data_IF_997653644600
#
_entry.id   IF_997653644600
#
_cell.length_a   1.000
_cell.length_b   1.000
_cell.length_c   1.000
_cell.angle_alpha   90.00
_cell.angle_beta   90.00
_cell.angle_gamma   90.00
#
_symmetry.space_group_name_H-M   'P 1'
#
loop_
_entity.id
_entity.type
_entity.pdbx_description
1 polymer ?
#
# COMPACT_ATOMS: atom_id res chain seq x y z
N UNK A 1 -21.82 9.43 14.29
CA UNK A 1 -21.34 10.39 13.27
C UNK A 1 -21.28 11.75 13.25
N UNK A 2 -22.02 12.27 13.87
CA UNK A 2 -22.02 13.51 14.46
C UNK A 2 -20.69 14.69 14.26
N UNK A 3 -19.67 13.90 15.45
CA UNK A 3 -18.32 14.38 16.07
C UNK A 3 -17.69 14.46 14.81
N UNK A 4 -17.22 13.50 14.17
CA UNK A 4 -16.35 12.84 12.49
C UNK A 4 -16.79 14.54 11.76
N UNK A 5 -17.89 14.54 11.74
CA UNK A 5 -18.29 15.83 10.44
C UNK A 5 -18.09 16.88 11.04
N UNK A 6 -18.11 16.77 12.60
CA UNK A 6 -17.54 18.61 12.90
C UNK A 6 -16.19 18.45 12.94
N UNK A 7 -15.75 17.48 13.38
CA UNK A 7 -14.15 17.14 12.95
C UNK A 7 -13.46 17.55 11.74
N UNK A 8 -13.99 17.17 11.11
CA UNK A 8 -13.26 16.86 9.17
C UNK A 8 -13.99 19.36 8.97
N UNK A 9 -14.95 19.30 9.33
CA UNK A 9 -15.73 20.43 9.57
C UNK A 9 -14.47 22.07 9.53
N UNK A 10 -13.94 21.38 11.04
CA UNK A 10 -12.75 22.18 11.49
C UNK A 10 -11.66 22.25 10.71
N UNK A 11 -11.39 20.93 10.35
CA UNK A 11 -9.90 20.73 9.73
C UNK A 11 -10.06 21.49 8.10
N UNK A 12 -11.07 21.19 7.58
CA UNK A 12 -11.02 21.62 6.44
C UNK A 12 -10.95 23.52 6.13
N UNK A 13 -11.76 23.96 6.97
CA UNK A 13 -11.83 25.70 8.12
C UNK A 13 -10.14 25.86 7.80
N UNK A 14 -9.21 25.13 9.20
CA UNK A 14 -7.89 25.44 9.35
C UNK A 14 -7.29 24.98 8.15
N UNK A 15 -7.47 24.39 6.97
CA UNK A 15 -6.83 24.28 5.99
C UNK A 15 -7.01 25.05 4.95
N UNK A 16 -8.21 25.50 4.60
CA UNK A 16 -8.09 26.72 4.04
C UNK A 16 -7.51 27.91 4.41
N UNK A 17 -7.64 28.27 5.81
CA UNK A 17 -7.10 29.28 6.17
C UNK A 17 -5.17 29.62 6.42
N UNK A 18 -4.63 28.43 6.34
CA UNK A 18 -3.26 28.39 6.33
C UNK A 18 -3.03 28.21 4.80
N UNK A 19 -3.69 27.45 4.04
CA UNK A 19 -3.45 27.81 2.38
C UNK A 19 -3.60 29.42 1.98
N UNK A 20 -4.29 29.94 2.51
CA UNK A 20 -4.35 31.72 2.22
C UNK A 20 -3.71 32.46 2.93
N UNK A 21 -2.96 31.69 4.49
CA UNK A 21 -2.25 33.00 4.78
C UNK A 21 -0.64 32.45 4.08
N UNK A 22 0.02 30.77 3.53
CA UNK A 22 1.25 30.61 2.96
C UNK A 22 0.91 30.25 1.58
N UNK A 23 1.14 30.70 0.45
CA UNK A 23 1.13 30.77 -0.91
C UNK A 23 2.08 29.39 -1.25
N UNK A 24 2.87 29.05 -0.36
CA UNK A 24 3.76 27.64 -1.10
C UNK A 24 3.54 26.99 0.40
N UNK A 25 3.00 25.75 1.01
CA UNK A 25 3.97 25.19 1.89
C UNK A 25 5.23 24.68 1.51
N UNK A 26 5.49 24.77 3.24
CA UNK A 26 6.74 23.97 3.15
C UNK A 26 7.29 23.35 2.93
N UNK A 27 8.69 22.50 2.23
CA UNK A 27 9.02 21.31 1.68
C UNK A 27 8.80 20.01 2.51
N UNK A 28 9.01 20.47 4.19
CA UNK A 28 8.91 19.56 5.19
C UNK A 28 7.39 18.78 5.32
N UNK A 29 6.39 19.68 5.30
CA UNK A 29 4.76 19.25 5.18
C UNK A 29 4.59 18.47 3.79
N UNK A 30 5.00 19.23 2.54
CA UNK A 30 5.07 17.83 1.56
C UNK A 30 5.56 16.11 2.01
N UNK A 31 6.82 16.40 2.62
CA UNK A 31 7.42 14.94 3.17
C UNK A 31 6.71 14.37 3.78
N UNK A 32 6.20 15.36 5.14
CA UNK A 32 5.29 14.25 5.70
C UNK A 32 4.14 14.05 5.50
N UNK A 33 3.10 14.71 4.74
CA UNK A 33 1.93 14.34 3.76
C UNK A 33 2.22 13.10 2.73
N UNK A 34 3.54 12.81 2.41
CA UNK A 34 4.12 11.66 1.78
C UNK A 34 4.03 10.30 2.53
N UNK A 35 4.88 11.06 3.54
CA UNK A 35 5.37 9.53 4.77
C UNK A 35 3.86 9.34 4.83
N UNK A 36 2.89 9.65 5.23
CA UNK A 36 1.61 9.28 5.96
C UNK A 36 0.96 8.83 4.74
N UNK A 37 0.83 8.81 3.79
CA UNK A 37 0.15 8.59 2.74
C UNK A 37 0.82 7.13 1.96
N UNK A 38 2.24 7.21 2.65
CA UNK A 38 2.81 5.52 2.06
C UNK A 38 2.69 5.04 3.27
N UNK A 39 2.97 5.17 4.43
CA UNK A 39 2.38 4.41 5.65
C UNK A 39 1.21 3.44 5.88
N UNK A 40 0.20 4.69 5.43
CA UNK A 40 -1.53 4.69 5.50
C UNK A 40 -1.67 3.21 4.21
N UNK A 41 -0.74 3.26 2.90
CA UNK A 41 -1.01 2.57 2.05
C UNK A 41 -0.45 1.23 2.39
N UNK A 42 0.72 1.34 3.06
CA UNK A 42 1.68 0.01 3.75
C UNK A 42 0.52 -0.90 4.60
N UNK A 43 0.20 -0.07 5.36
CA UNK A 43 -0.95 -0.71 6.22
C UNK A 43 -2.00 -1.37 5.53
N UNK A 44 -2.18 -0.84 4.44
CA UNK A 44 -3.58 -1.49 3.96
C UNK A 44 -3.09 -2.59 3.07
N UNK A 45 -2.07 -2.59 2.63
CA UNK A 45 -1.46 -3.73 1.97
C UNK A 45 -1.12 -4.80 2.39
N UNK A 46 -0.50 -4.73 4.33
CA UNK A 46 -0.59 -5.70 5.38
C UNK A 46 -1.63 -5.79 5.48
N UNK A 47 -2.94 -5.35 5.57
CA UNK A 47 -4.08 -5.89 6.00
C UNK A 47 -4.25 -7.29 4.87
N UNK A 48 -4.12 -6.33 3.75
CA UNK A 48 -4.57 -7.58 2.59
C UNK A 48 -4.14 -8.86 3.04
N UNK A 49 -2.84 -8.71 2.95
CA UNK A 49 -2.31 -9.97 3.22
C UNK A 49 -2.70 -11.11 4.27
N UNK A 50 -2.95 -10.29 5.26
CA UNK A 50 -3.65 -10.89 6.14
C UNK A 50 -4.93 -11.46 5.92
N UNK A 51 -5.91 -10.80 5.20
CA UNK A 51 -6.81 -11.18 4.48
C UNK A 51 -6.98 -12.57 3.73
N UNK A 52 -5.74 -12.37 3.29
CA UNK A 52 -5.59 -13.30 2.38
C UNK A 52 -4.99 -14.47 3.10
N UNK A 53 -4.15 -14.56 3.71
CA UNK A 53 -3.64 -15.62 4.62
C UNK A 53 -5.04 -16.04 5.13
N UNK A 54 -5.92 -15.40 5.97
CA UNK A 54 -7.13 -16.01 6.18
C UNK A 54 -7.73 -16.59 5.56
N UNK A 55 -8.69 -16.38 4.42
CA UNK A 55 -9.03 -17.51 3.46
C UNK A 55 -8.23 -18.37 2.93
N UNK A 56 -7.00 -18.43 3.03
CA UNK A 56 -6.02 -19.37 2.73
C UNK A 56 -6.40 -20.85 3.78
N UNK A 57 -5.88 -20.07 5.05
CA UNK A 57 -6.13 -21.27 5.87
C UNK A 57 -7.28 -21.39 6.18
N UNK A 58 -8.52 -20.62 6.27
CA UNK A 58 -9.35 -20.80 7.07
C UNK A 58 -10.98 -21.04 5.35
N UNK A 59 -11.24 -21.57 4.40
CA UNK A 59 -11.69 -21.52 3.66
C UNK A 59 -13.46 -22.25 3.88
N UNK A 60 -13.31 -22.33 5.06
CA UNK A 60 -14.90 -23.00 5.70
C UNK A 60 -15.38 -21.22 6.38
N UNK A 61 -14.55 -20.32 6.43
CA UNK A 61 -15.30 -18.97 7.29
C UNK A 61 -16.03 -19.00 6.28
N UNK A 62 -15.94 -18.40 4.91
CA UNK A 62 -17.07 -17.74 4.08
C UNK A 62 -18.15 -18.85 4.08
N UNK A 63 -18.18 -19.90 4.79
CA UNK A 63 -19.60 -20.82 4.74
C UNK A 63 -20.30 -20.71 6.52
N UNK A 64 -20.00 -19.58 7.06
CA UNK A 64 -20.95 -19.14 7.94
C UNK A 64 -21.82 -17.89 8.05
N UNK A 65 -23.18 -18.76 7.63
CA UNK A 65 -23.93 -17.11 7.22
C UNK A 65 -24.34 -17.29 8.97
N UNK A 66 -24.14 -16.24 9.31
CA UNK A 66 -23.95 -15.25 10.93
C UNK A 66 -25.60 -15.68 10.66
N UNK A 67 -25.82 -16.37 11.82
CA UNK A 67 -27.46 -15.95 12.45
C UNK A 67 -28.10 -15.12 12.36
N UNK A 68 -28.62 -14.32 11.76
CA UNK A 68 -29.46 -13.93 11.33
C UNK A 68 -30.01 -13.40 9.97
N UNK A 69 -31.42 -13.96 10.22
CA UNK A 69 -32.57 -13.04 9.00
C UNK A 69 -32.68 -14.18 7.56
N UNK A 70 -33.66 -14.97 7.27
CA UNK A 70 -33.70 -15.25 6.07
C UNK A 70 -34.60 -14.65 5.47
N UNK A 71 -34.59 -13.48 4.50
CA UNK A 71 -34.99 -13.06 3.29
C UNK A 71 -34.32 -12.20 2.46
N UNK A 72 -33.21 -12.88 1.69
CA UNK A 72 -32.73 -11.86 0.44
C UNK A 72 -32.06 -13.04 -0.60
N UNK A 73 -32.75 -13.97 -1.35
CA UNK A 73 -32.36 -14.24 -2.44
C UNK A 73 -31.54 -13.67 -3.50
N UNK A 74 -30.30 -12.88 -3.71
CA UNK A 74 -29.61 -12.26 -4.50
C UNK A 74 -28.47 -13.23 -5.10
N UNK A 75 -29.01 -13.91 -6.34
CA UNK A 75 -27.87 -14.23 -6.92
C UNK A 75 -26.62 -13.74 -7.42
N UNK A 76 -25.51 -14.25 -6.53
CA UNK A 76 -24.16 -13.25 -6.74
C UNK A 76 -23.00 -14.23 -6.50
N UNK A 77 -22.58 -14.83 -8.07
CA UNK A 77 -21.12 -15.37 -8.24
C UNK A 77 -20.40 -16.11 -7.48
N UNK A 78 -19.92 -17.16 -7.75
CA UNK A 78 -19.52 -18.34 -6.74
C UNK A 78 -18.11 -17.45 -5.85
N UNK A 79 -18.10 -18.07 -4.87
CA UNK A 79 -16.74 -17.54 -3.90
C UNK A 79 -15.08 -17.99 -3.96
N UNK A 80 -15.11 -18.97 -5.38
CA UNK A 80 -13.85 -18.69 -5.91
C UNK A 80 -13.10 -18.17 -6.66
N UNK A 81 -13.63 -17.40 -6.68
CA UNK A 81 -13.41 -15.86 -7.48
C UNK A 81 -12.86 -14.98 -6.97
N UNK A 82 -12.35 -15.10 -5.75
CA UNK A 82 -12.92 -13.24 -4.42
C UNK A 82 -11.04 -13.91 -4.52
N UNK A 83 -10.35 -14.85 -3.77
CA UNK A 83 -8.90 -15.00 -3.47
C UNK A 83 -7.82 -14.82 -4.52
N UNK A 84 -7.87 -15.15 -5.84
CA UNK A 84 -7.22 -14.57 -6.71
C UNK A 84 -7.83 -13.10 -7.35
N UNK A 85 -8.45 -12.80 -7.24
CA UNK A 85 -8.62 -10.95 -7.36
C UNK A 85 -8.04 -9.99 -6.42
N UNK A 86 -8.03 -10.63 -4.82
CA UNK A 86 -7.49 -9.92 -3.73
C UNK A 86 -6.18 -10.16 -4.20
N UNK A 87 -5.74 -11.58 -4.12
CA UNK A 87 -4.14 -11.31 -4.77
C UNK A 87 -3.24 -10.39 -5.85
N UNK A 88 -3.87 -10.61 -6.88
CA UNK A 88 -3.94 -9.12 -8.20
C UNK A 88 -4.03 -7.77 -7.32
N UNK A 89 -5.19 -7.13 -7.23
CA UNK A 89 -4.97 -6.33 -5.84
C UNK A 89 -4.35 -5.83 -5.06
N UNK A 90 -3.29 -6.77 -4.27
CA UNK A 90 -2.45 -6.60 -3.37
C UNK A 90 -1.37 -6.42 -3.98
N UNK A 91 -1.16 -7.26 -5.10
CA UNK A 91 0.37 -7.11 -6.08
C UNK A 91 0.02 -6.05 -6.89
N UNK A 92 -0.69 -5.13 -7.52
CA UNK A 92 -1.11 -4.13 -8.07
C UNK A 92 -0.54 -2.89 -6.77
N UNK A 93 -0.97 -3.15 -5.29
CA UNK A 93 -0.77 -2.08 -4.42
C UNK A 93 0.61 -2.29 -4.22
N UNK A 94 1.48 -3.72 -3.97
CA UNK A 94 2.38 -3.45 -3.92
C UNK A 94 3.32 -2.85 -4.96
N UNK A 95 3.51 -2.63 -6.08
CA UNK A 95 4.11 -2.25 -7.35
C UNK A 95 3.58 -0.28 -7.39
N UNK A 96 2.63 0.09 -6.76
CA UNK A 96 2.31 1.34 -6.84
C UNK A 96 2.75 2.03 -5.26
N UNK A 97 2.76 1.14 -4.20
CA UNK A 97 4.08 1.28 -3.22
C UNK A 97 5.60 1.26 -3.68
N UNK A 98 6.08 0.26 -4.15
CA UNK A 98 7.28 0.38 -5.09
C UNK A 98 7.67 2.16 -5.47
N UNK A 99 6.70 1.96 -6.79
CA UNK A 99 6.86 3.23 -7.43
C UNK A 99 7.11 4.75 -6.39
N UNK A 100 6.40 4.98 -5.38
CA UNK A 100 6.74 5.53 -4.70
C UNK A 100 7.37 5.58 -3.73
N UNK A 101 8.42 4.82 -3.22
CA UNK A 101 10.15 4.55 -3.18
C UNK A 101 10.39 4.63 -4.31
N UNK A 102 10.42 4.65 -5.31
CA UNK A 102 11.47 4.85 -6.72
C UNK A 102 11.26 6.11 -6.50
N UNK A 103 10.52 7.04 -6.85
CA UNK A 103 9.85 8.29 -6.74
C UNK A 103 11.14 9.31 -5.38
N UNK A 104 10.69 8.76 -4.45
CA UNK A 104 11.73 9.76 -3.12
C UNK A 104 12.82 9.31 -3.04
N UNK A 105 13.06 8.26 -3.73
CA UNK A 105 15.20 7.90 -3.79
C UNK A 105 15.48 8.78 -5.40
N UNK A 106 14.53 8.98 -6.04
CA UNK A 106 15.34 10.11 -7.10
C UNK A 106 15.36 11.25 -6.18
N UNK A 107 14.10 11.69 -5.53
CA UNK A 107 13.96 13.19 -4.90
C UNK A 107 15.37 14.11 -4.13
N UNK A 108 15.80 12.07 -3.52
CA UNK A 108 16.67 12.43 -2.18
C UNK A 108 18.31 12.61 -2.84
N UNK A 109 17.94 11.35 -4.23
CA UNK A 109 19.14 11.74 -5.07
C UNK A 109 19.17 13.45 -5.19
N UNK A 110 18.76 13.74 -5.95
CA UNK A 110 18.52 15.27 -6.42
C UNK A 110 18.70 16.22 -5.45
N UNK A 111 18.27 16.29 -3.91
CA UNK A 111 18.40 16.77 -2.78
C UNK A 111 19.90 16.72 -2.50
N UNK A 112 20.55 15.47 -2.56
CA UNK A 112 22.32 15.56 -2.29
C UNK A 112 22.91 15.93 -3.05
N UNK A 113 22.47 15.79 -4.55
CA UNK A 113 23.21 16.65 -5.76
C UNK A 113 23.13 18.29 -5.22
N UNK A 114 22.10 18.89 -4.93
CA UNK A 114 21.85 20.04 -4.96
C UNK A 114 22.62 20.57 -3.54
N UNK A 115 23.18 19.39 -2.83
CA UNK A 115 23.45 20.19 -1.55
C UNK A 115 25.27 19.61 -1.65
N UNK A 116 25.58 19.16 -2.78
CA UNK A 116 26.87 19.69 -3.05
C UNK A 116 26.94 20.85 -3.99
N UNK A 117 25.87 21.71 -4.32
CA UNK A 117 25.81 22.53 -5.07
C UNK A 117 25.55 24.19 -3.70
N UNK A 118 25.74 23.50 -2.58
CA UNK A 118 25.70 24.34 -1.39
C UNK A 118 24.38 24.50 -1.19
N UNK A 119 23.26 23.97 -1.33
CA UNK A 119 21.68 23.50 -0.79
C UNK A 119 21.66 23.33 0.40
N UNK A 120 20.34 23.71 1.15
CA UNK A 120 20.36 23.42 2.84
C UNK A 120 19.89 21.56 2.37
N UNK A 121 20.42 21.03 3.17
CA UNK A 121 20.21 19.28 3.21
C UNK A 121 19.97 18.80 4.31
N UNK A 122 18.71 18.61 4.57
CA UNK A 122 18.31 18.28 6.09
C UNK A 122 18.13 16.91 6.49
N UNK A 123 18.35 15.94 4.97
CA UNK A 123 17.74 14.35 4.96
C UNK A 123 19.12 13.82 5.09
N UNK A 124 18.28 12.62 6.23
CA UNK A 124 19.09 11.43 6.48
C UNK A 124 18.58 10.44 5.63
N UNK A 125 19.20 9.25 5.37
CA UNK A 125 18.90 7.96 4.39
C UNK A 125 18.24 7.19 5.45
N UNK A 126 17.91 7.40 6.51
CA UNK A 126 17.21 6.35 7.74
C UNK A 126 15.69 6.52 7.11
N UNK A 127 14.82 7.23 7.38
CA UNK A 127 13.13 6.79 6.44
C UNK A 127 13.23 6.35 5.16
N UNK A 128 14.29 6.44 4.48
CA UNK A 128 14.32 5.81 3.17
C UNK A 128 14.68 4.36 2.99
N UNK A 129 15.33 4.15 3.87
CA UNK A 129 16.01 2.67 4.13
C UNK A 129 14.66 2.16 5.01
N UNK A 130 13.71 2.71 5.64
CA UNK A 130 12.84 2.16 6.43
C UNK A 130 12.08 1.49 5.46
N UNK A 131 11.90 2.92 4.69
CA UNK A 131 10.40 2.15 3.69
C UNK A 131 11.09 1.13 2.37
N UNK A 132 11.95 1.25 2.63
CA UNK A 132 12.59 0.04 1.46
C UNK A 132 12.19 -1.13 2.10
N UNK A 133 12.97 -1.43 3.56
CA UNK A 133 12.86 -2.70 4.36
C UNK A 133 11.29 -2.91 4.67
N UNK A 134 10.47 -2.07 5.08
CA UNK A 134 9.12 -1.83 5.26
C UNK A 134 8.89 -2.56 3.87
N UNK A 135 8.55 -2.26 2.84
CA UNK A 135 8.25 -3.06 1.79
C UNK A 135 8.93 -4.09 1.12
N UNK A 136 9.98 -4.35 1.30
CA UNK A 136 10.55 -5.75 1.18
C UNK A 136 10.03 -6.72 2.01
N UNK A 137 9.44 -6.25 3.40
CA UNK A 137 8.77 -7.34 4.31
C UNK A 137 7.88 -7.50 4.21
N UNK A 138 7.23 -6.69 3.49
CA UNK A 138 5.20 -6.72 2.91
C UNK A 138 5.50 -7.60 1.98
N UNK A 139 6.20 -7.47 1.15
CA UNK A 139 6.52 -8.03 -0.27
C UNK A 139 6.77 -9.66 -0.07
N UNK A 140 7.81 -9.56 0.94
CA UNK A 140 7.96 -11.66 1.36
C UNK A 140 6.45 -11.65 1.92
N UNK A 141 5.91 -11.48 2.70
CA UNK A 141 4.66 -12.15 3.11
C UNK A 141 3.60 -12.33 1.99
N UNK A 142 3.79 -11.34 0.78
CA UNK A 142 2.94 -11.80 0.07
C UNK A 142 3.09 -12.39 -0.99
N UNK A 143 4.14 -12.71 -1.25
CA UNK A 143 5.13 -13.73 -2.26
C UNK A 143 4.96 -15.05 -1.39
N UNK A 144 5.01 -14.89 -0.06
CA UNK A 144 4.69 -16.61 0.39
C UNK A 144 2.73 -16.81 0.52
N UNK A 145 2.35 -16.24 0.59
CA UNK A 145 0.76 -16.00 0.23
C UNK A 145 0.51 -16.74 -1.41
N UNK A 146 1.10 -15.97 -2.14
CA UNK A 146 1.03 -16.27 -3.70
C UNK A 146 1.36 -17.50 -3.34
N UNK A 147 2.45 -18.28 -2.77
CA UNK A 147 2.82 -19.38 -3.10
C UNK A 147 2.05 -20.36 -2.08
N UNK A 148 1.46 -20.15 -1.35
CA UNK A 148 0.90 -21.06 -0.89
C UNK A 148 -0.48 -20.96 -1.51
N UNK A 149 -0.88 -20.04 -1.79
CA UNK A 149 -2.11 -20.07 -3.01
C UNK A 149 -2.46 -20.81 -4.47
N UNK A 150 -1.07 -21.31 -4.61
CA UNK A 150 -0.47 -21.76 -6.46
C UNK A 150 -1.46 -22.65 -6.53
N UNK A 151 -1.93 -23.21 -5.56
CA UNK A 151 -3.37 -24.60 -6.41
C UNK A 151 -4.28 -23.93 -6.99
N UNK A 152 -4.44 -22.73 -6.34
CA UNK A 152 -6.03 -22.13 -6.55
C UNK A 152 -5.80 -21.13 -7.42
N UNK A 153 -4.44 -20.64 -7.92
CA UNK A 153 -4.26 -19.88 -9.10
C UNK A 153 -4.33 -20.38 -10.20
N UNK A 154 -4.40 -21.10 -10.53
CA UNK A 154 -4.39 -21.82 -12.35
C UNK A 154 -2.78 -21.81 -12.65
N UNK A 155 -2.74 -22.31 -13.67
CA UNK A 155 -1.52 -22.29 -14.41
C UNK A 155 -0.82 -21.27 -14.88
N UNK A 156 -1.60 -20.20 -15.49
CA UNK A 156 -1.20 -19.19 -16.02
C UNK A 156 -1.30 -17.79 -15.20
N UNK A 157 -1.63 -18.03 -14.00
CA UNK A 157 -1.19 -16.68 -13.38
C UNK A 157 -0.38 -16.88 -12.45
N UNK A 158 -0.12 -17.53 -11.86
CA UNK A 158 1.39 -18.19 -10.56
C UNK A 158 2.37 -17.14 -11.54
N UNK A 159 2.78 -17.72 -12.66
CA UNK A 159 4.32 -17.53 -13.52
C UNK A 159 4.49 -15.92 -14.12
N UNK A 160 3.02 -15.23 -14.10
CA UNK A 160 3.09 -14.07 -14.67
C UNK A 160 2.85 -13.04 -13.21
N UNK A 161 2.45 -13.71 -11.74
CA UNK A 161 2.83 -12.94 -10.47
C UNK A 161 3.87 -12.76 -9.96
N UNK A 162 4.79 -14.37 -10.39
CA UNK A 162 6.19 -14.57 -9.76
C UNK A 162 6.94 -13.18 -10.47
N UNK A 163 6.90 -13.56 -11.85
CA UNK A 163 7.73 -12.35 -13.20
C UNK A 163 7.23 -11.22 -12.34
N UNK A 164 5.96 -10.23 -12.09
CA UNK A 164 6.08 -9.15 -11.67
C UNK A 164 6.65 -8.82 -10.31
N UNK A 165 6.90 -9.82 -9.25
CA UNK A 165 7.55 -9.98 -7.95
C UNK A 165 8.81 -9.76 -8.33
N UNK A 166 9.29 -10.53 -9.00
CA UNK A 166 10.88 -9.91 -9.72
C UNK A 166 10.95 -8.49 -10.38
N UNK A 167 10.40 -8.23 -10.76
CA UNK A 167 10.59 -6.91 -11.04
C UNK A 167 10.73 -5.56 -10.33
N UNK A 168 9.53 -5.85 -8.96
CA UNK A 168 9.44 -5.37 -7.79
C UNK A 168 10.74 -5.05 -7.52
N UNK A 169 11.28 -6.64 -6.99
CA UNK A 169 12.63 -5.98 -6.14
C UNK A 169 13.79 -5.90 -7.21
N UNK A 170 14.04 -6.82 -8.65
CA UNK A 170 15.22 -6.20 -9.33
C UNK A 170 14.88 -4.45 -9.98
N UNK A 171 14.28 -3.61 -9.32
CA UNK A 171 13.77 -2.40 -9.26
C UNK A 171 14.40 -1.56 -8.19
N UNK A 172 13.84 -2.46 -7.27
CA UNK A 172 14.39 -1.71 -6.02
C UNK A 172 15.71 -1.97 -6.11
N UNK A 173 16.20 -3.00 -5.80
CA UNK A 173 17.56 -3.41 -5.91
C UNK A 173 18.50 -3.08 -6.72
N UNK A 174 18.30 -2.53 -8.04
CA UNK A 174 19.19 -1.74 -8.80
C UNK A 174 19.61 -0.54 -8.68
N UNK A 175 18.67 0.39 -7.86
CA UNK A 175 18.67 1.71 -7.73
C UNK A 175 19.09 2.49 -6.58
#
# INVERSE_FOLDING_TARGET
>A
LRLVAILKAILEGEKAAVLKRDRHLPLSFHRRQEELKFSLGLQRLQHRVHEIQALRDNPAASLQPDLRDPQLKTEGKPPESELPALILEAVKELEAAKQQVLKRIQIWKRQQQLAGNGAVFEENLAPLQKRCESLVEVYFQLHQQVMGASAKLGAELLPRLLERFNEVLSSLVKR
#
